data_IF_362263590911
#
_entry.id   IF_362263590911
#
_cell.length_a   1.000
_cell.length_b   1.000
_cell.length_c   1.000
_cell.angle_alpha   90.00
_cell.angle_beta   90.00
_cell.angle_gamma   90.00
#
_symmetry.space_group_name_H-M   'P 1'
#
loop_
_entity.id
_entity.type
_entity.pdbx_description
1 polymer ?
#
# COMPACT_ATOMS: atom_id res chain seq x y z
N UNK A 1 10.85 21.12 17.28
CA UNK A 1 9.78 20.54 17.65
C UNK A 1 9.54 20.69 19.02
N UNK A 2 10.03 21.64 20.07
CA UNK A 2 9.79 21.74 21.05
C UNK A 2 7.78 21.82 21.69
N UNK A 3 6.94 21.88 20.23
CA UNK A 3 5.64 21.68 20.63
C UNK A 3 5.33 20.16 20.62
N UNK A 4 5.76 18.81 20.18
CA UNK A 4 4.99 18.01 20.03
C UNK A 4 5.43 16.91 21.25
N UNK A 5 4.34 16.64 21.86
CA UNK A 5 4.23 16.05 22.99
C UNK A 5 5.25 14.52 23.05
N UNK A 6 6.15 14.59 23.57
CA UNK A 6 6.75 13.13 23.91
C UNK A 6 5.76 12.28 24.43
N UNK A 7 5.97 11.26 23.60
CA UNK A 7 5.70 9.26 24.07
C UNK A 7 6.75 8.91 24.07
N UNK A 8 6.27 7.55 24.97
CA UNK A 8 7.25 6.39 25.24
C UNK A 8 6.97 5.40 24.05
N UNK A 9 5.40 5.38 23.76
CA UNK A 9 5.53 4.42 22.78
C UNK A 9 3.67 4.61 22.01
N UNK A 10 3.53 3.80 20.87
CA UNK A 10 2.83 4.43 20.15
C UNK A 10 1.30 4.53 20.87
N UNK A 11 0.93 4.50 21.75
CA UNK A 11 0.04 4.78 22.96
C UNK A 11 -0.50 6.36 23.50
N UNK A 12 1.15 6.51 23.02
CA UNK A 12 1.16 7.99 23.87
C UNK A 12 1.21 9.02 23.10
N UNK A 13 0.61 8.81 21.55
CA UNK A 13 0.52 9.54 20.54
C UNK A 13 -0.80 10.39 20.53
N UNK A 14 -0.20 11.67 20.88
CA UNK A 14 -1.87 12.92 20.63
C UNK A 14 -2.21 12.98 19.43
N UNK A 15 -3.40 12.57 19.47
CA UNK A 15 -4.59 12.54 18.38
C UNK A 15 -4.89 13.89 18.20
N UNK A 16 -4.06 14.50 17.28
CA UNK A 16 -5.04 15.84 16.79
C UNK A 16 -5.68 16.36 16.27
N UNK A 17 -6.68 15.47 15.61
CA UNK A 17 -7.56 15.58 15.26
C UNK A 17 -8.01 13.88 14.65
N UNK A 18 -9.48 13.43 15.02
CA UNK A 18 -10.45 12.27 14.52
C UNK A 18 -10.87 12.53 13.87
N UNK A 19 -11.54 11.82 12.39
CA UNK A 19 -12.91 11.87 12.48
C UNK A 19 -13.60 10.51 12.87
N UNK A 20 -13.51 9.80 13.68
CA UNK A 20 -13.82 8.22 14.00
C UNK A 20 -15.35 8.62 14.90
N UNK A 21 -14.93 10.27 15.83
CA UNK A 21 -15.93 10.55 16.51
C UNK A 21 -17.39 10.49 15.81
N UNK A 22 -17.55 11.01 14.45
CA UNK A 22 -18.66 11.46 13.02
C UNK A 22 -18.65 10.08 12.69
N UNK A 23 -17.78 8.90 12.50
CA UNK A 23 -17.86 7.59 12.08
C UNK A 23 -18.74 7.12 13.62
N UNK A 24 -20.00 6.07 13.09
CA UNK A 24 -20.49 5.25 14.45
C UNK A 24 -19.57 3.86 14.79
N UNK A 25 -18.45 3.80 14.73
CA UNK A 25 -17.03 2.94 15.12
C UNK A 25 -16.51 3.19 16.30
N UNK A 26 -17.46 2.88 17.67
CA UNK A 26 -16.37 2.25 18.82
C UNK A 26 -14.90 1.85 18.26
N UNK A 27 -14.05 2.25 17.98
CA UNK A 27 -12.55 2.18 18.27
C UNK A 27 -11.93 2.20 19.72
N UNK A 28 -11.17 1.24 20.02
CA UNK A 28 -10.83 1.76 21.58
C UNK A 28 -9.45 2.04 21.17
N UNK A 29 -9.20 2.76 22.41
CA UNK A 29 -7.60 3.13 22.80
C UNK A 29 -6.74 2.27 21.53
N UNK A 30 -6.82 0.81 21.59
CA UNK A 30 -5.95 -0.19 21.11
C UNK A 30 -6.05 -0.22 19.56
N UNK A 31 -7.39 -0.01 19.31
CA UNK A 31 -7.51 0.32 17.76
C UNK A 31 -8.38 -1.21 17.34
N UNK A 32 -8.70 -1.70 18.80
CA UNK A 32 -9.83 -3.19 18.07
C UNK A 32 -11.50 -1.99 17.84
N UNK A 33 -12.07 -3.11 16.74
CA UNK A 33 -13.32 -2.32 16.08
C UNK A 33 -13.83 -2.71 16.46
N UNK A 34 -14.74 -2.29 17.76
CA UNK A 34 -15.66 -3.07 18.21
C UNK A 34 -17.12 -2.54 17.46
N UNK A 35 -17.98 -3.14 17.12
CA UNK A 35 -18.99 -2.55 16.32
C UNK A 35 -19.82 -1.98 17.65
N UNK A 36 -20.30 -0.82 17.07
CA UNK A 36 -20.66 0.00 17.57
C UNK A 36 -22.12 -0.59 18.41
N UNK A 37 -22.99 -1.12 19.73
CA UNK A 37 -23.76 -1.75 20.11
C UNK A 37 -24.97 -0.76 20.08
N UNK A 38 -25.20 0.08 19.45
CA UNK A 38 -26.11 1.33 19.47
C UNK A 38 -26.14 0.98 17.98
N UNK A 39 -25.72 0.63 16.67
CA UNK A 39 -25.86 0.86 15.26
C UNK A 39 -26.37 -0.35 15.05
N UNK A 40 -27.98 -0.24 14.17
CA UNK A 40 -28.91 -1.44 13.61
C UNK A 40 -27.67 -1.84 12.25
N UNK A 41 -26.79 -1.36 12.25
CA UNK A 41 -25.71 -1.77 11.16
C UNK A 41 -24.36 -2.38 11.48
N UNK A 42 -24.27 -3.40 12.03
CA UNK A 42 -22.78 -4.22 12.16
C UNK A 42 -21.74 -3.52 11.54
N UNK A 43 -20.79 -2.75 11.56
CA UNK A 43 -19.79 -2.67 10.81
C UNK A 43 -18.79 -3.81 10.96
N UNK A 44 -19.06 -4.35 9.67
CA UNK A 44 -18.22 -5.08 9.67
C UNK A 44 -16.74 -5.66 8.94
N UNK A 45 -15.48 -6.22 9.47
CA UNK A 45 -14.33 -5.61 9.11
C UNK A 45 -13.77 -5.74 7.45
N UNK A 46 -12.84 -5.39 6.62
CA UNK A 46 -12.83 -5.16 5.50
C UNK A 46 -12.55 -6.76 4.69
N UNK A 47 -12.31 -7.79 5.69
CA UNK A 47 -12.30 -9.37 5.15
C UNK A 47 -13.16 -10.10 4.85
N UNK A 48 -14.22 -9.29 6.18
CA UNK A 48 -16.02 -10.09 6.54
C UNK A 48 -16.25 -9.22 4.92
N UNK A 49 -15.67 -8.26 4.44
CA UNK A 49 -16.94 -7.35 3.83
C UNK A 49 -16.33 -7.97 2.62
N UNK A 50 -15.19 -8.53 2.29
CA UNK A 50 -14.48 -9.08 0.95
C UNK A 50 -14.73 -10.55 0.62
N UNK A 51 -15.30 -11.08 1.62
CA UNK A 51 -15.70 -12.69 1.75
C UNK A 51 -17.50 -12.44 1.73
N UNK A 52 -18.32 -11.48 1.97
CA UNK A 52 -19.77 -11.51 2.15
C UNK A 52 -19.61 -11.07 0.10
N UNK A 53 -19.01 -10.04 0.04
CA UNK A 53 -19.47 -9.94 -1.26
C UNK A 53 -18.50 -10.23 -2.48
N UNK A 54 -17.47 -11.72 -2.10
CA UNK A 54 -17.06 -12.48 -3.07
C UNK A 54 -15.79 -11.18 -3.83
N UNK A 55 -15.04 -10.26 -3.23
CA UNK A 55 -13.99 -9.54 -4.04
C UNK A 55 -12.54 -9.89 -4.23
N UNK A 56 -12.35 -10.61 -2.89
CA UNK A 56 -11.24 -11.01 -2.65
C UNK A 56 -11.30 -12.73 -2.39
N UNK A 57 -9.94 -13.43 -2.86
CA UNK A 57 -10.05 -14.80 -2.68
C UNK A 57 -9.21 -14.98 -2.00
N UNK A 58 -8.30 -14.96 -0.60
CA UNK A 58 -6.72 -15.49 -0.23
C UNK A 58 -6.61 -17.23 -0.39
N UNK A 59 -7.76 -18.07 -0.28
CA UNK A 59 -7.58 -18.96 -0.38
C UNK A 59 -7.28 -19.68 -2.00
N UNK A 60 -7.66 -18.87 -3.07
CA UNK A 60 -7.03 -19.30 -4.18
C UNK A 60 -5.89 -18.84 -4.47
N UNK A 61 -5.30 -17.48 -3.94
CA UNK A 61 -4.26 -16.70 -3.65
C UNK A 61 -3.01 -18.01 -3.34
N UNK A 62 -3.27 -18.58 -1.98
CA UNK A 62 -2.40 -19.74 -1.92
C UNK A 62 -2.42 -20.58 -2.06
N UNK A 63 -3.31 -20.71 -3.12
CA UNK A 63 -3.24 -22.38 -4.25
C UNK A 63 -1.98 -22.03 -5.42
N UNK A 64 -2.55 -20.52 -5.69
CA UNK A 64 -1.67 -20.40 -6.82
C UNK A 64 -0.25 -19.74 -6.63
N UNK A 65 -0.02 -18.99 -5.68
CA UNK A 65 1.10 -18.42 -5.12
C UNK A 65 1.83 -18.97 -4.42
N UNK A 66 1.15 -18.67 -3.25
CA UNK A 66 1.18 -18.73 -1.65
C UNK A 66 0.50 -17.67 -0.84
N UNK A 67 0.93 -17.78 0.48
CA UNK A 67 0.62 -16.85 1.57
C UNK A 67 0.50 -15.51 1.12
N UNK A 68 -0.12 -14.25 1.31
CA UNK A 68 0.19 -13.33 1.23
C UNK A 68 -0.45 -12.85 0.13
N UNK A 69 -0.77 -13.63 -1.01
CA UNK A 69 -1.08 -12.91 -2.54
C UNK A 69 -2.71 -12.92 -2.47
N UNK A 70 -3.55 -12.14 -2.59
CA UNK A 70 -4.85 -12.15 -2.77
C UNK A 70 -5.06 -12.34 -4.45
N UNK A 71 -6.37 -12.86 -4.71
CA UNK A 71 -6.96 -12.95 -6.26
C UNK A 71 -8.18 -12.37 -6.09
N UNK A 72 -8.18 -10.55 -6.51
CA UNK A 72 -9.25 -10.04 -7.10
C UNK A 72 -10.30 -10.65 -7.83
N UNK A 73 -11.56 -10.96 -7.19
CA UNK A 73 -12.40 -11.43 -8.39
C UNK A 73 -13.82 -10.48 -8.56
N UNK A 74 -14.74 -10.51 -9.57
CA UNK A 74 -15.58 -10.02 -10.22
C UNK A 74 -15.81 -8.32 -10.25
N UNK A 75 -16.56 -8.05 -8.70
CA UNK A 75 -16.21 -6.84 -8.40
C UNK A 75 -15.88 -6.30 -7.98
N UNK A 76 -14.55 -7.04 -6.85
CA UNK A 76 -13.68 -6.79 -6.29
C UNK A 76 -12.28 -6.15 -7.61
N UNK A 77 -12.19 -7.23 -8.15
CA UNK A 77 -11.23 -6.73 -9.37
C UNK A 77 -11.72 -5.19 -10.42
N UNK A 78 -13.07 -5.20 -11.05
CA UNK A 78 -13.45 -3.71 -10.90
C UNK A 78 -13.15 -2.43 -10.33
N UNK A 79 -13.00 -3.04 -9.14
CA UNK A 79 -13.61 -1.84 -8.05
C UNK A 79 -11.58 -1.39 -7.95
N UNK A 80 -10.55 -2.39 -7.90
CA UNK A 80 -9.48 -2.01 -7.97
C UNK A 80 -9.11 -1.19 -9.28
N UNK A 81 -9.62 -1.60 -10.40
CA UNK A 81 -8.89 -0.92 -11.81
C UNK A 81 -9.88 0.64 -11.67
N UNK A 82 -10.79 0.79 -10.78
CA UNK A 82 -11.62 1.70 -11.43
C UNK A 82 -10.76 2.97 -10.19
N UNK A 83 -10.28 2.37 -9.12
CA UNK A 83 -9.43 3.18 -8.28
C UNK A 83 -8.22 3.36 -8.65
N UNK A 84 -8.13 2.93 -9.34
CA UNK A 84 -6.22 3.39 -9.98
C UNK A 84 -6.15 3.85 -11.26
N UNK A 85 -7.21 4.23 -11.82
CA UNK A 85 -7.58 4.93 -12.71
C UNK A 85 -8.48 6.05 -12.14
N UNK A 86 -8.90 6.47 -11.13
CA UNK A 86 -9.08 8.01 -10.32
C UNK A 86 -7.93 7.99 -9.75
N UNK A 87 -7.72 7.76 -9.45
CA UNK A 87 -5.90 8.05 -8.69
C UNK A 87 -5.41 8.67 -9.87
N UNK A 88 -5.04 8.32 -11.07
CA UNK A 88 -4.14 8.71 -11.54
C UNK A 88 -4.75 9.60 -12.86
N UNK A 89 -5.94 9.55 -12.99
CA UNK A 89 -6.79 10.47 -13.51
C UNK A 89 -6.33 12.12 -12.24
N UNK A 90 -6.82 11.62 -11.22
CA UNK A 90 -6.35 13.05 -10.21
C UNK A 90 -5.26 13.27 -10.31
N UNK A 91 -4.54 12.57 -10.45
CA UNK A 91 -2.68 13.31 -10.19
C UNK A 91 -2.32 13.90 -11.54
N UNK A 92 -2.84 13.70 -12.84
CA UNK A 92 -2.73 14.13 -13.83
C UNK A 92 -3.33 15.50 -14.12
N UNK A 93 -4.72 15.73 -13.25
CA UNK A 93 -5.00 17.21 -12.91
C UNK A 93 -4.49 17.71 -12.28
N UNK A 94 -3.82 16.93 -11.37
CA UNK A 94 -2.51 18.09 -10.53
C UNK A 94 -1.59 18.19 -11.37
N UNK A 95 -1.08 18.20 -12.68
CA UNK A 95 -0.09 18.31 -13.04
C UNK A 95 1.51 16.93 -12.84
N UNK A 96 0.79 15.99 -12.68
CA UNK A 96 1.83 15.10 -12.28
C UNK A 96 1.96 14.24 -13.89
N UNK A 97 3.10 14.12 -14.44
CA UNK A 97 3.20 12.97 -15.19
C UNK A 97 2.83 11.79 -14.52
N UNK A 98 1.82 10.61 -15.67
CA UNK A 98 1.68 9.29 -15.11
C UNK A 98 2.79 8.62 -15.88
N UNK A 99 3.83 7.89 -15.60
CA UNK A 99 4.91 7.04 -15.79
C UNK A 99 4.87 5.48 -15.61
N UNK A 100 4.76 4.57 -16.66
CA UNK A 100 4.33 2.84 -15.80
C UNK A 100 6.25 2.27 -16.44
N UNK A 101 7.13 2.17 -15.34
CA UNK A 101 8.30 1.32 -15.40
C UNK A 101 7.59 -0.02 -15.18
N UNK A 102 8.97 -0.46 -15.71
CA UNK A 102 9.23 -2.02 -16.01
C UNK A 102 8.83 -2.62 -13.99
N UNK A 103 8.43 -4.00 -14.11
CA UNK A 103 8.18 -4.18 -12.86
C UNK A 103 9.30 -5.42 -12.11
N UNK A 104 10.40 -5.29 -13.00
CA UNK A 104 11.66 -5.59 -12.64
C UNK A 104 12.94 -4.52 -13.14
N UNK A 105 14.15 -4.65 -12.28
CA UNK A 105 14.89 -3.92 -11.96
C UNK A 105 16.57 -4.69 -12.00
N UNK A 106 17.69 -4.27 -12.45
CA UNK A 106 18.55 -4.55 -12.29
C UNK A 106 19.24 -4.36 -11.04
N UNK A 107 20.63 -4.92 -11.08
CA UNK A 107 21.01 -4.36 -9.31
C UNK A 107 21.50 -2.98 -8.98
N UNK A 108 22.23 -2.53 -9.97
CA UNK A 108 22.04 -1.06 -9.60
C UNK A 108 20.69 -0.08 -9.05
N UNK A 109 20.00 -0.09 -9.54
CA UNK A 109 18.29 0.48 -9.50
C UNK A 109 18.60 -0.01 -8.28
N UNK A 110 18.37 -1.23 -7.59
CA UNK A 110 18.12 -1.74 -6.35
C UNK A 110 18.93 -1.47 -5.40
N UNK A 111 20.39 -0.98 -5.70
CA UNK A 111 21.46 0.18 -4.64
C UNK A 111 20.82 1.70 -4.29
N UNK A 112 20.83 2.12 -5.80
CA UNK A 112 20.10 3.14 -5.98
C UNK A 112 18.86 3.80 -4.97
N UNK A 113 18.29 3.12 -4.60
CA UNK A 113 16.98 3.47 -3.72
C UNK A 113 17.62 2.36 -2.55
N UNK A 114 18.87 2.00 -2.21
CA UNK A 114 19.18 1.11 -0.79
C UNK A 114 18.08 0.09 -0.54
N UNK A 115 17.63 -0.86 -1.12
CA UNK A 115 16.97 -1.89 -1.51
C UNK A 115 17.93 -3.05 -1.40
N UNK A 116 19.30 -2.95 -2.22
CA UNK A 116 19.92 -3.77 -1.75
C UNK A 116 21.57 -3.13 -1.13
N UNK A 117 21.81 -3.76 -0.33
CA UNK A 117 22.14 -4.95 -0.37
C UNK A 117 20.70 -5.97 0.26
N UNK A 118 19.83 -6.60 -0.05
CA UNK A 118 19.15 -6.98 0.54
C UNK A 118 19.00 -7.98 1.71
N UNK A 119 19.08 -7.58 3.07
CA UNK A 119 19.48 -8.38 4.36
C UNK A 119 18.16 -8.83 4.84
N UNK A 120 17.30 -8.58 4.60
CA UNK A 120 15.25 -9.23 5.25
C UNK A 120 15.12 -9.80 4.24
N UNK A 121 15.46 -10.51 2.88
CA UNK A 121 14.58 -10.76 1.89
C UNK A 121 13.69 -10.37 1.30
N UNK A 122 13.47 -9.55 1.05
CA UNK A 122 12.05 -8.09 0.63
C UNK A 122 11.99 -8.54 -1.03
N UNK A 123 13.07 -8.65 -1.54
CA UNK A 123 12.89 -8.92 -3.28
C UNK A 123 13.35 -10.31 -3.61
N UNK A 124 11.90 -10.59 -4.26
CA UNK A 124 12.82 -11.84 -5.32
C UNK A 124 13.45 -11.66 -6.68
N UNK A 125 14.95 -12.56 -6.74
CA UNK A 125 15.75 -12.32 -7.44
C UNK A 125 15.56 -13.52 -8.71
N UNK A 126 15.44 -13.02 -9.58
CA UNK A 126 15.32 -13.78 -10.60
C UNK A 126 16.91 -13.95 -11.33
N UNK A 127 17.46 -15.39 -10.73
CA UNK A 127 18.84 -15.44 -10.65
C UNK A 127 19.85 -15.66 -11.98
N UNK A 128 18.80 -16.19 -13.37
CA UNK A 128 19.11 -16.58 -14.05
C UNK A 128 19.59 -14.85 -15.24
N UNK A 129 18.94 -14.34 -14.98
CA UNK A 129 18.90 -13.21 -15.49
C UNK A 129 19.66 -11.67 -14.56
N UNK A 130 19.79 -12.21 -13.68
CA UNK A 130 20.18 -10.87 -12.65
C UNK A 130 19.10 -10.40 -12.38
N UNK A 131 18.00 -10.06 -12.64
CA UNK A 131 17.01 -9.47 -12.51
C UNK A 131 16.31 -9.52 -10.97
N UNK A 132 15.80 -8.07 -10.40
CA UNK A 132 14.55 -7.94 -8.68
C UNK A 132 13.12 -7.92 -9.33
N UNK A 133 12.53 -8.45 -9.13
CA UNK A 133 10.63 -8.17 -8.92
C UNK A 133 10.89 -6.57 -7.73
N UNK A 134 10.42 -5.60 -8.20
CA UNK A 134 10.25 -4.81 -7.40
C UNK A 134 9.50 -4.63 -6.38
N UNK A 135 9.85 -4.07 -5.22
CA UNK A 135 9.39 -4.47 -4.39
C UNK A 135 8.09 -3.01 -3.79
N UNK A 136 8.18 -2.29 -4.74
CA UNK A 136 7.35 -0.74 -5.11
C UNK A 136 8.04 -0.10 -6.63
N UNK A 137 7.12 1.03 -6.65
CA UNK A 137 7.63 1.65 -7.47
C UNK A 137 8.44 2.41 -7.25
N UNK A 138 8.78 3.01 -6.28
CA UNK A 138 9.82 3.92 -5.91
C UNK A 138 11.25 3.64 -6.53
N UNK A 139 11.29 2.41 -6.27
CA UNK A 139 13.08 1.86 -6.79
C UNK A 139 12.67 1.97 -8.64
N UNK A 140 11.69 1.40 -9.01
CA UNK A 140 12.48 1.95 -10.96
C UNK A 140 12.32 3.72 -11.20
N UNK A 141 11.24 4.57 -10.15
CA UNK A 141 10.48 5.92 -10.73
C UNK A 141 12.07 6.77 -10.11
N UNK A 142 12.40 6.43 -9.10
CA UNK A 142 13.55 7.41 -8.59
C UNK A 142 15.17 6.79 -9.65
N UNK A 143 14.96 5.76 -10.23
CA UNK A 143 15.85 5.43 -11.05
C UNK A 143 16.04 6.24 -12.19
N UNK A 144 14.91 6.21 -12.77
CA UNK A 144 14.76 7.26 -13.96
C UNK A 144 15.62 8.40 -13.76
N UNK A 145 15.71 9.37 -13.07
CA UNK A 145 16.82 10.23 -12.47
C UNK A 145 17.86 9.90 -11.95
N UNK A 146 18.28 8.98 -12.00
CA UNK A 146 20.05 8.03 -11.48
C UNK A 146 20.84 8.81 -12.71
N UNK A 147 22.31 9.53 -11.52
CA UNK A 147 23.59 9.75 -12.31
C UNK A 147 22.78 11.28 -13.26
N UNK A 148 21.60 11.91 -13.21
CA UNK A 148 20.88 13.25 -13.91
C UNK A 148 20.97 14.45 -13.50
N UNK A 149 21.79 15.17 -13.67
CA UNK A 149 21.67 16.69 -13.24
C UNK A 149 20.49 17.33 -14.02
N UNK A 150 19.41 17.41 -13.29
CA UNK A 150 18.07 18.00 -13.95
C UNK A 150 18.59 19.69 -14.04
N UNK A 151 17.49 20.27 -15.26
CA UNK A 151 18.01 22.02 -15.33
C UNK A 151 17.07 22.33 -14.64
N UNK A 152 16.93 23.63 -14.16
CA UNK A 152 16.40 24.19 -13.44
C UNK A 152 14.79 24.45 -14.56
N UNK A 153 13.82 24.18 -13.63
CA UNK A 153 12.67 24.20 -14.97
C UNK A 153 12.00 26.05 -14.31
#
# INVERSE_FOLDING_TARGET
YDEVPEGACAEDNWVVKSNLKECVLGVDKVGNWDANPDSDEALLPHWELCKKYNLIDFDLGVKITGAGFPVYRGLGARLQRALINFFLDEARKSGYEEVMPPTVVNAASGYGTGQLPDKEGQMYHCGLDDLYLIPTAEVPVTNIYRDVILDEQ
#
